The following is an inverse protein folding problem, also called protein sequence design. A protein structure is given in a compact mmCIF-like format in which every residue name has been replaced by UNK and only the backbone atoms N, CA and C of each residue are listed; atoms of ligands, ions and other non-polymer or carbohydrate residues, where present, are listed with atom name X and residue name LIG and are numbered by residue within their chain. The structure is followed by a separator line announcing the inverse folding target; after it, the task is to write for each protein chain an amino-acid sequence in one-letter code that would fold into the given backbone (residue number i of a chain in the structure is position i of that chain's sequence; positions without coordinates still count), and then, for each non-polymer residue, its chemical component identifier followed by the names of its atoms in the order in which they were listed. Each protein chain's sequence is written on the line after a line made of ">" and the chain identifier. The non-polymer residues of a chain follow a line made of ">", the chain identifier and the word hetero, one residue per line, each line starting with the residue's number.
data_IF_631069588504
#
_entry.id   IF_631069588504
#
_cell.length_a   1.000
_cell.length_b   1.000
_cell.length_c   1.000
_cell.angle_alpha   90.00
_cell.angle_beta   90.00
_cell.angle_gamma   90.00
#
_symmetry.space_group_name_H-M   'P 1'
#
loop_
_entity.id
_entity.type
_entity.pdbx_description
1 polymer ?
#
# COMPACT_ATOMS: atom_id res chain seq x y z
N UNK A 1 21.27 -14.22 -1.32
CA UNK A 1 19.35 -13.80 -2.90
C UNK A 1 17.93 -13.73 -2.11
N UNK A 2 16.98 -13.06 -1.96
CA UNK A 2 15.97 -12.81 -0.94
C UNK A 2 14.98 -13.26 -2.08
N UNK A 3 14.10 -14.49 -2.05
CA UNK A 3 13.28 -14.71 -2.48
C UNK A 3 12.07 -13.55 -2.41
N UNK A 4 11.90 -13.00 -3.53
CA UNK A 4 10.48 -12.02 -3.35
C UNK A 4 9.29 -12.69 -3.75
N UNK A 5 8.73 -12.74 -2.48
CA UNK A 5 7.49 -12.88 -2.29
C UNK A 5 6.29 -13.17 -3.43
N UNK A 6 5.42 -14.29 -2.83
CA UNK A 6 4.21 -14.76 -3.59
C UNK A 6 3.46 -13.71 -3.61
N UNK A 7 2.58 -13.29 -4.88
CA UNK A 7 1.73 -11.98 -4.75
C UNK A 7 0.62 -11.89 -3.91
N UNK A 8 0.10 -13.06 -2.54
CA UNK A 8 -0.54 -13.12 -1.71
C UNK A 8 0.05 -11.99 -0.66
N UNK A 9 1.54 -11.94 -0.77
CA UNK A 9 2.47 -11.31 0.49
C UNK A 9 2.76 -9.90 0.05
N UNK A 10 1.77 -9.49 -0.65
CA UNK A 10 1.79 -7.68 -1.14
C UNK A 10 0.12 -6.86 -1.18
N UNK A 11 0.03 -6.16 -0.71
CA UNK A 11 -1.00 -5.30 -0.85
C UNK A 11 -0.50 -3.90 -1.23
N UNK A 12 -1.73 -2.94 -2.07
CA UNK A 12 -1.40 -1.55 -2.29
C UNK A 12 -1.98 -0.56 -1.12
N UNK A 13 -1.81 0.04 -0.78
CA UNK A 13 -2.95 1.19 0.36
C UNK A 13 -2.03 2.44 0.18
N UNK A 14 -3.33 3.38 0.83
CA UNK A 14 -2.61 5.01 0.63
C UNK A 14 -2.59 5.32 2.08
N UNK A 15 -2.07 5.90 2.85
CA UNK A 15 -2.16 7.01 3.74
C UNK A 15 -2.52 8.47 3.91
N UNK A 16 -3.43 9.10 4.83
CA UNK A 16 -3.42 10.38 4.64
C UNK A 16 -2.68 10.93 5.13
N UNK A 17 -2.21 11.92 4.93
CA UNK A 17 -1.21 12.48 5.79
C UNK A 17 -1.09 14.26 5.66
N UNK A 18 -1.25 14.94 6.69
CA UNK A 18 -1.29 16.37 6.94
C UNK A 18 -2.82 16.86 6.52
N UNK A 19 -4.11 16.26 5.90
CA UNK A 19 -5.79 16.96 5.47
C UNK A 19 -5.27 16.87 4.25
N UNK A 20 -4.36 16.70 3.57
CA UNK A 20 -3.75 17.55 2.42
C UNK A 20 -3.03 16.36 1.14
N UNK A 21 -2.24 15.88 1.66
CA UNK A 21 -0.90 14.67 0.75
C UNK A 21 -1.72 13.11 1.03
N UNK A 22 -1.84 12.83 0.05
CA UNK A 22 -1.65 11.07 -0.27
C UNK A 22 -1.03 10.98 -0.59
N UNK A 23 -0.24 9.68 0.24
CA UNK A 23 0.93 8.72 0.12
C UNK A 23 0.09 7.27 -0.17
N UNK A 24 0.59 6.90 -1.88
CA UNK A 24 0.29 4.94 -2.28
C UNK A 24 1.73 4.23 -1.35
N UNK A 25 1.64 3.43 -1.26
CA UNK A 25 2.74 2.83 -1.12
C UNK A 25 1.75 0.97 -1.45
N UNK A 26 3.18 0.54 -2.14
CA UNK A 26 3.42 -0.96 -2.51
C UNK A 26 3.43 -1.48 -0.69
N UNK A 27 2.70 -2.34 -0.26
CA UNK A 27 3.18 -3.12 1.06
C UNK A 27 3.46 -4.60 0.93
N UNK A 28 4.44 -4.92 1.10
CA UNK A 28 4.92 -5.60 1.27
C UNK A 28 5.31 -7.06 2.74
N UNK A 29 4.47 -8.09 3.10
CA UNK A 29 4.82 -8.94 4.31
C UNK A 29 5.94 -9.78 4.24
N UNK A 30 7.00 -9.42 5.03
CA UNK A 30 7.93 -10.49 5.40
C UNK A 30 7.96 -11.41 5.99
N UNK A 31 8.91 -12.34 6.83
CA UNK A 31 9.00 -12.89 8.01
C UNK A 31 8.66 -12.26 9.04
N UNK A 32 9.75 -11.16 9.31
CA UNK A 32 9.74 -10.46 10.75
C UNK A 32 8.86 -8.89 10.90
N UNK A 33 8.85 -8.52 9.54
CA UNK A 33 8.11 -6.97 9.46
C UNK A 33 7.34 -6.81 8.18
N UNK A 34 6.49 -5.73 8.33
CA UNK A 34 6.21 -4.70 7.52
C UNK A 34 6.58 -3.91 6.06
N UNK A 35 6.96 -4.12 5.22
CA UNK A 35 7.34 -3.02 4.45
C UNK A 35 6.88 -2.16 3.88
N UNK A 36 7.13 -1.01 3.42
CA UNK A 36 6.15 -0.06 2.53
C UNK A 36 7.01 0.41 1.92
N UNK A 37 6.75 0.31 0.65
CA UNK A 37 7.17 1.20 -0.29
C UNK A 37 6.48 2.24 -0.91
N UNK A 38 7.28 3.47 -1.01
CA UNK A 38 6.17 4.47 -1.76
C UNK A 38 6.47 4.16 -3.00
N UNK A 39 5.00 4.51 -3.58
CA UNK A 39 5.01 4.02 -5.27
C UNK A 39 4.23 5.07 -5.94
N UNK A 40 3.52 6.31 -5.19
CA UNK A 40 2.98 7.52 -5.82
C UNK A 40 2.94 8.30 -4.65
N UNK A 41 2.93 9.92 -5.64
CA UNK A 41 2.83 10.90 -4.53
C UNK A 41 1.34 11.20 -4.63
N UNK A 42 0.64 12.05 -3.99
CA UNK A 42 -0.42 12.57 -4.48
C UNK A 42 -1.22 12.45 -5.70
N UNK A 43 -2.23 11.24 -4.86
CA UNK A 43 -3.40 11.65 -5.57
C UNK A 43 -4.63 12.45 -4.98
N UNK A 44 -4.68 13.40 -5.28
CA UNK A 44 -5.36 14.97 -5.30
C UNK A 44 -6.76 14.96 -5.41
N UNK A 45 -7.72 15.30 -5.07
CA UNK A 45 -9.44 15.48 -5.20
C UNK A 45 -9.61 15.50 -6.50
N UNK A 46 -8.95 16.49 -7.62
CA UNK A 46 -9.11 16.99 -8.07
C UNK A 46 -9.37 16.46 -9.61
N UNK A 47 -10.42 16.43 -10.18
CA UNK A 47 -10.67 16.20 -11.40
C UNK A 47 -10.31 14.72 -12.72
N UNK A 48 -11.55 14.69 -13.37
CA UNK A 48 -11.61 13.65 -13.91
C UNK A 48 -10.39 13.68 -15.57
N UNK A 49 -9.47 15.04 -15.36
CA UNK A 49 -8.43 14.86 -16.60
C UNK A 49 -7.12 15.06 -16.18
N UNK A 50 -7.18 14.82 -14.93
CA UNK A 50 -5.63 14.88 -14.02
C UNK A 50 -4.81 13.48 -15.11
N UNK A 51 -3.87 13.85 -16.29
CA UNK A 51 -3.52 12.83 -17.20
C UNK A 51 -2.56 11.63 -16.38
N UNK A 52 -2.45 12.12 -15.10
CA UNK A 52 -1.35 11.49 -14.58
C UNK A 52 -1.89 10.59 -13.80
N UNK A 53 -3.18 10.90 -13.18
CA UNK A 53 -3.91 10.00 -12.07
C UNK A 53 -4.86 8.70 -12.33
N UNK A 54 -5.18 9.13 -14.10
CA UNK A 54 -5.88 8.26 -14.47
C UNK A 54 -5.84 6.98 -14.97
N UNK A 55 -4.22 6.55 -15.56
CA UNK A 55 -3.89 5.45 -15.52
C UNK A 55 -3.67 4.57 -14.55
N UNK A 56 -3.19 5.36 -13.39
CA UNK A 56 -3.07 4.51 -11.93
C UNK A 56 -4.76 3.69 -11.42
N UNK A 57 -5.32 5.08 -11.36
CA UNK A 57 -6.83 4.74 -11.18
C UNK A 57 -7.48 3.68 -11.67
N UNK A 58 -7.11 3.44 -13.10
CA UNK A 58 -7.21 2.19 -14.09
C UNK A 58 -6.80 0.57 -13.57
N UNK A 59 -5.78 1.37 -13.29
CA UNK A 59 -4.88 0.11 -12.75
C UNK A 59 -5.68 -0.70 -11.42
N UNK A 60 -6.28 0.13 -10.59
CA UNK A 60 -6.70 -0.04 -9.27
C UNK A 60 -8.31 -0.67 -9.62
N UNK A 61 -8.82 -0.22 -10.27
CA UNK A 61 -10.35 -0.50 -10.99
C UNK A 61 -10.34 -1.94 -11.81
N UNK A 62 -9.25 -2.52 -12.54
CA UNK A 62 -9.17 -3.51 -12.88
C UNK A 62 -9.25 -4.80 -12.38
N UNK A 63 -9.21 -4.71 -11.16
CA UNK A 63 -9.55 -6.03 -10.23
C UNK A 63 -8.44 -7.11 -9.92
N UNK A 64 -6.99 -7.13 -10.99
CA UNK A 64 -7.03 -8.55 -11.56
C UNK A 64 -5.59 -8.74 -11.95
N UNK A 65 -5.11 -7.67 -11.29
CA UNK A 65 -3.72 -8.33 -12.54
C UNK A 65 -2.80 -6.97 -11.31
N UNK A 66 -1.56 -7.61 -10.73
CA UNK A 66 -0.33 -7.42 -9.66
C UNK A 66 0.44 -7.00 -11.09
N UNK A 67 0.29 -7.53 -12.01
CA UNK A 67 1.10 -7.62 -13.34
C UNK A 67 0.82 -6.08 -13.76
N UNK A 68 -0.30 -5.71 -13.74
CA UNK A 68 -0.67 -3.95 -14.15
C UNK A 68 -0.02 -3.00 -13.34
N UNK A 69 -0.18 -3.24 -12.30
CA UNK A 69 0.86 -2.37 -10.55
C UNK A 69 1.77 -2.53 -11.24
N UNK A 70 2.38 -3.75 -11.76
CA UNK A 70 4.38 -4.03 -11.47
C UNK A 70 4.62 -3.07 -12.91
N UNK A 71 3.54 -3.43 -13.88
CA UNK A 71 4.00 -2.68 -15.29
C UNK A 71 3.37 -1.11 -14.91
N UNK A 72 2.86 -0.33 -14.26
CA UNK A 72 2.88 0.23 -14.04
C UNK A 72 3.69 1.38 -12.87
N UNK A 73 4.33 0.82 -12.17
CA UNK A 73 5.64 1.00 -11.47
C UNK A 73 6.50 0.81 -11.99
N UNK A 74 7.03 -0.37 -12.98
CA UNK A 74 8.01 -0.42 -13.60
C UNK A 74 8.16 0.58 -14.86
N UNK A 75 7.43 1.44 -15.41
CA UNK A 75 7.24 2.17 -16.35
C UNK A 75 7.32 3.62 -15.52
N UNK A 76 6.87 3.93 -14.87
CA UNK A 76 7.15 5.04 -13.90
C UNK A 76 8.49 5.29 -13.56
N UNK A 77 9.12 4.27 -13.13
CA UNK A 77 10.28 3.90 -12.33
C UNK A 77 11.58 4.13 -13.12
N UNK A 78 11.25 3.31 -14.33
CA UNK A 78 11.93 3.83 -15.66
C UNK A 78 13.26 3.04 -15.60
N UNK A 79 13.81 2.93 -14.52
CA UNK A 79 15.46 2.40 -13.90
C UNK A 79 14.73 1.29 -13.44
N UNK A 80 15.51 -0.15 -13.73
CA UNK A 80 15.14 -1.41 -12.96
C UNK A 80 15.72 -1.52 -11.48
N UNK A 81 14.40 -1.22 -10.71
CA UNK A 81 14.50 -1.63 -9.56
C UNK A 81 14.27 -3.09 -9.23
N UNK A 82 14.51 -4.25 -9.47
CA UNK A 82 14.22 -5.24 -9.28
C UNK A 82 13.61 -5.32 -7.87
N UNK A 83 12.44 -5.39 -7.54
CA UNK A 83 11.54 -5.51 -6.33
C UNK A 83 12.54 -5.52 -4.85
N UNK A 84 13.39 -6.61 -5.17
CA UNK A 84 14.46 -6.88 -4.17
C UNK A 84 15.51 -6.17 -4.00
N UNK A 85 15.82 -5.14 -5.06
CA UNK A 85 16.77 -4.64 -4.38
C UNK A 85 16.15 -2.85 -4.22
N UNK A 86 14.46 -2.92 -4.07
CA UNK A 86 14.30 -1.58 -3.39
C UNK A 86 14.81 -0.98 -2.31
N UNK A 87 15.77 0.29 -2.62
CA UNK A 87 16.59 0.75 -1.53
C UNK A 87 15.42 1.45 -0.77
N UNK A 88 14.56 1.05 -0.28
CA UNK A 88 14.19 1.85 1.33
C UNK A 88 14.68 3.59 1.19
N UNK A 89 15.75 3.27 1.48
CA UNK A 89 16.48 4.69 1.64
C UNK A 89 16.36 5.78 0.15
N UNK A 90 15.90 5.35 -0.42
CA UNK A 90 15.17 6.73 -1.77
C UNK A 90 13.99 7.39 -1.68
N UNK A 91 13.26 6.81 -0.63
CA UNK A 91 12.10 7.90 -0.20
C UNK A 91 11.96 8.01 1.46
N UNK A 92 12.21 9.19 1.91
CA UNK A 92 11.77 9.58 3.12
C UNK A 92 10.87 9.00 3.33
N UNK A 93 9.35 8.86 2.76
CA UNK A 93 8.31 8.04 3.00
C UNK A 93 7.94 6.69 3.28
N UNK A 94 9.31 5.77 2.77
CA UNK A 94 8.77 4.35 2.50
C UNK A 94 9.22 4.08 4.30
N UNK A 95 8.85 3.17 4.83
CA UNK A 95 9.18 2.42 6.01
C UNK A 95 8.96 0.82 6.12
N UNK A 96 9.96 0.40 7.08
CA UNK A 96 10.06 -0.80 7.97
C UNK A 96 9.05 -0.49 8.98
N UNK A 97 8.17 -1.71 9.29
CA UNK A 97 7.91 -1.85 10.83
C UNK A 97 8.00 -3.30 11.28
N UNK A 98 8.74 -3.62 12.29
CA UNK A 98 8.72 -4.73 13.12
C UNK A 98 7.34 -5.62 13.90
N UNK A 99 7.34 -6.38 13.06
CA UNK A 99 5.65 -7.09 13.82
C UNK A 99 5.63 -7.12 15.11
N UNK A 100 7.16 -6.93 15.87
CA UNK A 100 7.38 -6.81 17.46
C UNK A 100 7.10 -5.40 18.07
N UNK A 101 6.95 -4.46 16.85
CA UNK A 101 6.68 -2.93 17.49
C UNK A 101 4.95 -2.64 17.16
N UNK A 102 4.61 -3.50 17.09
CA UNK A 102 2.94 -3.10 16.02
C UNK A 102 2.29 -3.09 17.74
N UNK A 103 1.97 -2.65 18.13
CA UNK A 103 0.56 -3.12 19.41
C UNK A 103 -0.83 -3.07 19.55
N UNK A 104 -1.10 -3.19 18.29
CA UNK A 104 -2.69 -3.24 17.61
C UNK A 104 -2.75 -3.07 16.46
N UNK A 105 -3.67 -4.10 15.80
CA UNK A 105 -4.56 -3.62 14.96
C UNK A 105 -5.69 -3.72 14.48
N UNK A 106 -6.35 -2.76 14.06
CA UNK A 106 -7.65 -2.50 13.66
C UNK A 106 -8.29 -2.67 12.20
N UNK A 107 -9.33 -3.53 11.65
CA UNK A 107 -9.75 -3.34 10.37
C UNK A 107 -11.24 -2.54 10.35
N UNK A 108 -11.33 -1.26 9.80
CA UNK A 108 -12.77 -0.61 9.80
C UNK A 108 -13.17 -0.92 8.06
N UNK A 109 -14.30 -1.22 7.88
CA UNK A 109 -14.80 -2.08 6.44
C UNK A 109 -15.38 -0.90 5.19
N UNK A 110 -15.69 0.39 6.61
CA UNK A 110 -16.17 1.04 5.92
C UNK A 110 -15.19 1.88 5.12
N UNK A 111 -15.14 2.62 4.12
CA UNK A 111 -14.49 3.58 3.28
C UNK A 111 -14.47 4.68 3.76
N UNK A 112 -12.86 5.65 3.75
CA UNK A 112 -12.91 6.63 4.04
C UNK A 112 -13.51 7.72 3.20
N UNK A 113 -14.21 8.36 4.35
CA UNK A 113 -14.99 9.89 3.21
C UNK A 113 -13.90 10.81 2.54
N UNK A 114 -14.47 11.44 2.26
CA UNK A 114 -13.91 12.69 1.34
C UNK A 114 -12.38 12.29 0.05
N UNK A 115 -12.51 10.98 -0.14
CA UNK A 115 -11.70 9.95 -1.20
C UNK A 115 -12.42 10.20 -2.65
N UNK A 116 -13.25 10.79 -2.82
CA UNK A 116 -14.20 10.69 -4.27
C UNK A 116 -13.81 9.79 -4.63
N UNK A 117 -13.96 9.53 -5.83
CA UNK A 117 -14.13 8.22 -6.60
C UNK A 117 -12.89 6.95 -6.80
N UNK A 118 -12.30 7.52 -6.30
CA UNK A 118 -10.66 6.34 -5.77
C UNK A 118 -11.29 4.81 -4.97
N UNK A 119 -11.04 3.79 -5.52
CA UNK A 119 -11.92 2.70 -5.55
C UNK A 119 -10.62 2.05 -4.07
N UNK A 120 -11.88 1.70 -2.85
CA UNK A 120 -11.31 1.07 -1.69
C UNK A 120 -12.22 0.18 -1.01
N UNK A 121 -11.22 -0.49 -0.20
CA UNK A 121 -12.03 -1.76 0.33
C UNK A 121 -12.03 -1.85 1.78
N UNK A 122 -12.35 -1.10 2.27
CA UNK A 122 -12.24 -0.64 3.67
C UNK A 122 -9.98 -0.15 4.27
N UNK A 123 -10.33 0.00 5.63
CA UNK A 123 -9.29 0.33 5.91
C UNK A 123 -8.51 -0.66 6.94
N UNK A 124 -6.92 -0.46 7.16
CA UNK A 124 -6.25 -0.86 8.31
C UNK A 124 -5.55 -0.24 9.24
N UNK A 125 -5.65 -0.15 10.50
CA UNK A 125 -5.11 1.03 11.39
C UNK A 125 -4.13 0.20 12.32
N UNK A 126 -2.65 0.34 12.50
CA UNK A 126 -1.65 -0.09 12.89
C UNK A 126 -1.36 0.79 13.50
N UNK A 127 -1.25 0.60 14.95
CA UNK A 127 -0.74 1.40 15.87
C UNK A 127 0.64 0.74 15.89
N UNK A 128 1.71 1.72 16.36
CA UNK A 128 2.94 1.56 16.53
C UNK A 128 3.54 2.73 17.19
N UNK A 129 4.92 2.92 17.04
CA UNK A 129 5.31 4.23 17.70
C UNK A 129 4.54 5.59 16.91
N UNK A 130 4.55 5.06 15.78
CA UNK A 130 4.00 6.16 14.57
C UNK A 130 2.30 5.72 13.92
N UNK A 131 0.74 5.66 14.32
CA UNK A 131 -0.24 5.06 14.04
C UNK A 131 -0.32 5.35 12.73
N UNK A 132 -0.56 4.60 11.71
CA UNK A 132 -0.79 4.33 10.05
C UNK A 132 -2.23 3.66 9.80
N UNK A 133 -3.02 4.54 9.00
CA UNK A 133 -4.31 4.40 8.69
C UNK A 133 -4.11 3.79 6.91
N UNK A 134 -4.19 2.45 6.34
CA UNK A 134 -3.84 2.37 5.40
C UNK A 134 -5.16 2.11 5.17
N UNK A 135 -5.95 3.04 3.92
CA UNK A 135 -6.87 2.32 2.76
C UNK A 135 -6.29 1.55 1.94
N UNK A 136 -7.06 0.79 1.87
CA UNK A 136 -6.67 -0.33 0.51
C UNK A 136 -7.64 -0.43 -0.43
N UNK A 137 -6.65 -0.14 -1.69
CA UNK A 137 -6.94 0.26 -2.75
C UNK A 137 -7.95 -0.70 -4.19
N UNK A 138 -8.41 -0.37 -4.63
CA UNK A 138 -9.05 -1.26 -5.51
C UNK A 138 -10.22 -2.02 -5.19
N UNK A 139 -10.38 -3.75 -5.95
CA UNK A 139 -10.71 -5.02 -5.08
C UNK A 139 -10.25 -5.72 -4.06
N UNK A 140 -8.98 -5.36 -3.84
CA UNK A 140 -8.53 -6.32 -2.87
C UNK A 140 -9.06 -6.72 -1.65
N UNK A 141 -9.03 -8.02 -1.29
CA UNK A 141 -9.49 -8.47 -0.23
C UNK A 141 -9.07 -8.22 0.91
N UNK A 142 -9.57 -6.89 1.76
CA UNK A 142 -9.39 -6.05 3.30
C UNK A 142 -9.48 -6.83 4.14
N UNK A 143 -10.16 -8.15 4.15
CA UNK A 143 -10.52 -9.01 4.97
C UNK A 143 -9.26 -9.64 5.59
N UNK A 144 -8.91 -10.56 4.25
CA UNK A 144 -7.77 -11.42 3.84
C UNK A 144 -6.16 -10.64 4.41
N UNK A 145 -5.77 -9.85 4.14
CA UNK A 145 -5.01 -8.78 4.78
C UNK A 145 -4.47 -8.29 5.70
N UNK A 146 -5.98 -8.35 7.11
CA UNK A 146 -6.10 -8.01 8.17
C UNK A 146 -5.79 -8.84 9.02
N UNK A 147 -6.38 -10.45 8.22
CA UNK A 147 -6.09 -11.81 9.07
C UNK A 147 -4.55 -11.69 8.87
N UNK A 148 -3.94 -11.94 8.01
CA UNK A 148 -2.72 -12.04 7.22
C UNK A 148 -1.94 -11.55 8.26
N UNK A 149 -1.91 -10.26 8.37
CA UNK A 149 -1.27 -9.67 9.44
C UNK A 149 -1.31 -9.66 10.91
N UNK A 150 -2.55 -9.62 10.96
CA UNK A 150 -3.01 -10.54 12.13
C UNK A 150 -2.05 -11.73 12.57
N UNK A 151 -1.91 -13.13 11.83
CA UNK A 151 -1.01 -14.16 12.00
C UNK A 151 0.35 -13.33 12.20
N UNK A 152 0.91 -13.10 11.49
CA UNK A 152 2.20 -12.40 11.16
C UNK A 152 2.46 -11.82 12.33
N UNK A 153 1.70 -10.83 12.79
CA UNK A 153 1.71 -9.94 14.60
C UNK A 153 1.73 -11.40 15.30
N UNK A 154 1.34 -12.53 15.66
CA UNK A 154 1.13 -13.54 16.57
C UNK A 154 2.21 -14.66 16.81
N UNK A 155 2.89 -14.34 15.60
CA UNK A 155 4.58 -15.11 15.42
C UNK A 155 5.28 -14.98 15.38
N UNK A 156 5.51 -13.43 15.80
CA UNK A 156 6.66 -12.48 15.84
C UNK A 156 7.26 -12.58 17.25
#
# INVERSE_FOLDING_TARGET
>A
MVKLFEEESKFIAMEYYGLILNRTFLICFTENSLIGFKIANLITLETEYDFLIYPFIKVIQSNSDFDSINTYIENKYKKHIPIGNMNINKSKASFIIEYSKIKNVKFNENKKFGMGYIPQKGRIIISCEKNREFIILGNQNSKSIFQKLKEKINYS
#
